data_IF_228798523113
#
_entry.id   IF_228798523113
#
_cell.length_a   1.000
_cell.length_b   1.000
_cell.length_c   1.000
_cell.angle_alpha   90.00
_cell.angle_beta   90.00
_cell.angle_gamma   90.00
#
_symmetry.space_group_name_H-M   'P 1'
#
loop_
_entity.id
_entity.type
_entity.pdbx_description
1 polymer ?
#
# COMPACT_ATOMS: atom_id res chain seq x y z
N UNK A 1 1.01 -6.30 -8.97
CA UNK A 1 0.19 -6.34 -8.34
C UNK A 1 0.09 -7.31 -6.83
N UNK A 2 -0.17 -6.73 -5.33
CA UNK A 2 -0.25 -7.55 -4.27
C UNK A 2 -0.85 -8.44 -3.86
N UNK A 3 -0.30 -9.58 -3.00
CA UNK A 3 -0.88 -10.88 -3.17
C UNK A 3 -1.42 -10.66 -2.01
N UNK A 4 -2.23 -9.90 -1.75
CA UNK A 4 -3.52 -9.58 -0.87
C UNK A 4 -4.69 -9.36 -1.36
N UNK A 5 -5.53 -10.33 -1.76
CA UNK A 5 -6.51 -10.54 -2.40
C UNK A 5 -7.84 -9.45 -1.85
N UNK A 6 -7.98 -9.47 -0.41
CA UNK A 6 -9.04 -8.73 0.38
C UNK A 6 -8.00 -7.60 1.36
N UNK A 7 -8.49 -6.53 1.82
CA UNK A 7 -7.78 -5.77 3.27
C UNK A 7 -8.44 -5.16 3.02
N UNK A 8 -8.99 -4.94 5.11
CA UNK A 8 -10.00 -3.70 5.50
C UNK A 8 -9.00 -2.95 6.09
N UNK A 9 -9.10 -1.81 4.99
CA UNK A 9 -8.65 -0.39 5.17
C UNK A 9 -9.35 0.49 6.56
N UNK A 10 -8.86 1.01 7.51
CA UNK A 10 -9.11 2.10 8.05
C UNK A 10 -9.04 3.86 8.25
N UNK A 11 -9.76 4.09 7.57
CA UNK A 11 -9.58 5.60 7.18
C UNK A 11 -10.06 6.61 7.72
N UNK A 12 -9.01 7.34 8.57
CA UNK A 12 -9.62 8.36 9.35
C UNK A 12 -8.99 9.82 9.34
N UNK A 13 -9.91 10.68 8.66
CA UNK A 13 -9.92 12.09 8.32
C UNK A 13 -8.33 11.68 6.84
N UNK A 14 -8.22 10.61 5.81
CA UNK A 14 -7.11 10.19 5.08
C UNK A 14 -7.37 11.18 3.83
N UNK A 15 -6.09 11.09 3.28
CA UNK A 15 -6.02 12.25 2.21
C UNK A 15 -6.31 10.98 0.97
N UNK A 16 -6.65 11.62 0.08
CA UNK A 16 -6.80 11.12 -1.36
C UNK A 16 -5.62 11.36 -2.64
N UNK A 17 -5.52 10.61 -2.96
CA UNK A 17 -4.33 10.34 -4.75
C UNK A 17 -4.92 11.02 -5.67
N UNK A 18 -4.88 12.07 -6.02
CA UNK A 18 -5.44 12.67 -7.66
C UNK A 18 -4.24 12.31 -8.59
N UNK A 19 -2.85 12.19 -8.68
CA UNK A 19 -2.36 11.90 -9.32
C UNK A 19 -1.26 11.23 -9.38
N UNK A 20 -0.40 10.58 -9.80
CA UNK A 20 0.33 9.90 -9.86
C UNK A 20 1.69 9.99 -11.38
N UNK A 21 3.13 9.65 -11.05
CA UNK A 21 3.99 10.11 -11.72
C UNK A 21 3.89 8.38 -12.88
N UNK A 22 4.69 8.88 -13.75
CA UNK A 22 5.34 7.83 -14.43
C UNK A 22 5.70 6.19 -13.89
N UNK A 23 6.63 6.47 -12.72
CA UNK A 23 6.99 5.23 -11.98
C UNK A 23 6.43 4.82 -10.99
N UNK A 24 5.25 5.44 -10.48
CA UNK A 24 4.47 4.93 -9.59
C UNK A 24 3.65 3.38 -10.13
N UNK A 25 4.03 2.62 -9.52
CA UNK A 25 2.57 1.77 -9.47
C UNK A 25 1.74 1.47 -8.30
N UNK A 26 0.44 1.74 -9.21
CA UNK A 26 -1.08 1.83 -8.26
C UNK A 26 -1.09 0.50 -7.81
N UNK A 27 -0.93 0.49 -6.21
CA UNK A 27 -0.78 -1.05 -5.78
C UNK A 27 -2.53 -1.42 -5.59
N UNK A 28 -3.67 -0.25 -4.65
CA UNK A 28 -4.68 -0.20 -4.65
C UNK A 28 -5.81 0.96 -5.08
N UNK A 29 -7.23 0.10 -5.03
CA UNK A 29 -7.78 1.63 -4.76
C UNK A 29 -9.01 1.01 -4.71
N UNK A 30 -9.66 1.75 -4.04
CA UNK A 30 -11.07 2.22 -2.83
C UNK A 30 -11.97 2.92 -3.78
N UNK A 31 -13.40 2.56 -4.12
CA UNK A 31 -14.35 3.33 -5.09
C UNK A 31 -13.64 4.02 -5.74
N UNK A 32 -12.54 3.83 -6.70
CA UNK A 32 -11.87 4.00 -7.66
C UNK A 32 -11.10 5.77 -7.32
N UNK A 33 -10.70 5.54 -6.14
CA UNK A 33 -9.86 6.48 -5.68
C UNK A 33 -8.43 5.38 -5.35
N UNK A 34 -7.26 6.28 -5.93
CA UNK A 34 -5.98 5.61 -5.56
C UNK A 34 -5.76 5.68 -3.35
N UNK A 35 -5.72 4.62 -3.03
CA UNK A 35 -5.72 4.36 -1.67
C UNK A 35 -4.11 3.80 -1.13
N UNK A 36 -3.19 3.32 -2.18
CA UNK A 36 -2.01 2.42 -1.74
C UNK A 36 -1.09 2.85 -3.40
N UNK A 37 -0.08 3.26 -2.86
CA UNK A 37 1.20 3.21 -4.25
C UNK A 37 2.43 2.86 -3.61
N UNK A 38 3.11 2.34 -4.98
CA UNK A 38 4.48 1.96 -4.61
C UNK A 38 5.53 2.71 -5.70
N UNK A 39 6.98 2.58 -4.96
CA UNK A 39 7.56 3.49 -6.42
C UNK A 39 9.24 2.86 -5.60
N UNK A 40 9.68 2.14 -6.10
CA UNK A 40 10.64 1.43 -6.03
C UNK A 40 10.42 0.58 -4.24
N UNK A 41 11.59 0.91 -3.76
CA UNK A 41 11.31 0.64 -2.20
C UNK A 41 10.19 1.42 -1.33
N UNK A 42 10.09 2.47 -1.58
CA UNK A 42 8.54 3.32 -1.12
C UNK A 42 7.40 2.45 -0.98
N UNK A 43 6.46 2.87 0.04
CA UNK A 43 5.37 2.11 0.04
C UNK A 43 4.59 3.42 0.49
N UNK A 44 3.54 3.70 -0.34
CA UNK A 44 2.60 4.60 0.68
C UNK A 44 1.24 4.08 0.54
N UNK A 45 0.48 4.54 1.30
CA UNK A 45 -0.90 4.19 1.98
C UNK A 45 -1.63 5.03 2.86
N UNK A 46 -2.78 5.57 2.22
CA UNK A 46 -3.82 6.37 2.67
C UNK A 46 -4.80 5.98 3.97
N UNK A 47 -4.88 4.79 4.02
CA UNK A 47 -5.53 3.80 5.43
C UNK A 47 -4.30 3.28 6.44
N UNK A 48 -4.81 3.01 7.67
CA UNK A 48 -4.07 2.68 9.14
C UNK A 48 -3.86 1.39 8.84
N UNK A 49 -3.06 0.52 8.40
CA UNK A 49 -3.16 -1.04 8.81
C UNK A 49 -3.05 -1.71 9.95
N UNK A 50 -2.47 -0.66 10.77
CA UNK A 50 -2.10 -0.90 12.19
C UNK A 50 -3.48 -1.16 12.97
N UNK A 51 -4.32 -0.14 12.08
CA UNK A 51 -5.75 -0.68 12.94
C UNK A 51 -7.01 -1.09 12.76
N UNK A 52 -6.28 -2.59 11.93
CA UNK A 52 -6.43 -3.70 11.20
C UNK A 52 -6.27 -5.23 12.14
N UNK A 53 -6.95 -5.95 12.21
CA UNK A 53 -6.51 -7.19 12.88
C UNK A 53 -5.99 -7.78 11.73
N UNK A 54 -5.70 -7.55 10.66
CA UNK A 54 -4.85 -8.45 9.94
C UNK A 54 -3.59 -7.63 9.37
N UNK A 55 -2.59 -8.51 9.92
CA UNK A 55 -1.25 -8.19 9.37
C UNK A 55 -0.66 -8.00 7.93
N UNK A 56 -1.48 -8.65 7.03
CA UNK A 56 -0.95 -8.92 5.50
C UNK A 56 -0.40 -7.66 4.58
N UNK A 57 -0.70 -6.25 5.47
CA UNK A 57 -0.29 -5.03 4.91
C UNK A 57 1.42 -5.06 5.51
N UNK A 58 1.78 -5.43 6.56
CA UNK A 58 3.01 -5.32 7.41
C UNK A 58 3.61 -6.41 7.43
N UNK A 59 3.25 -7.47 6.74
CA UNK A 59 4.34 -8.49 6.10
C UNK A 59 4.46 -8.37 4.58
N UNK A 60 3.43 -7.79 3.93
CA UNK A 60 3.98 -7.12 2.17
C UNK A 60 4.94 -6.78 2.43
N UNK A 61 5.67 -5.41 3.38
CA UNK A 61 6.52 -3.90 3.68
C UNK A 61 7.40 -5.19 4.14
N UNK A 62 7.10 -6.36 5.27
CA UNK A 62 8.49 -6.54 5.55
C UNK A 62 9.29 -7.35 4.19
N UNK A 63 8.58 -8.29 3.58
CA UNK A 63 8.76 -8.90 2.34
C UNK A 63 9.75 -7.87 1.47
N UNK A 64 8.93 -6.83 1.22
CA UNK A 64 9.99 -5.58 0.20
C UNK A 64 11.33 -5.55 0.97
N UNK A 65 11.24 -5.19 1.56
CA UNK A 65 12.51 -4.75 2.84
C UNK A 65 13.49 -5.89 1.96
N UNK A 66 13.39 -7.76 2.66
CA UNK A 66 14.27 -8.37 2.32
C UNK A 66 14.52 -8.92 0.75
N UNK A 67 13.41 -8.47 0.02
CA UNK A 67 13.99 -8.43 -1.44
C UNK A 67 14.87 -7.27 -2.02
N UNK A 68 14.49 -5.84 -1.33
CA UNK A 68 15.97 -4.88 -1.41
C UNK A 68 16.75 -5.59 -0.65
N UNK A 69 16.85 -6.38 0.09
CA UNK A 69 18.44 -6.86 0.64
C UNK A 69 18.85 -7.70 -0.39
N UNK A 70 18.53 -8.37 -1.20
CA UNK A 70 19.08 -8.97 -1.93
C UNK A 70 19.32 -8.75 -3.66
N UNK A 71 19.50 -7.18 -3.92
CA UNK A 71 19.47 -6.95 -4.65
C UNK A 71 20.96 -5.83 -4.95
#
# INVERSE_FOLDING_TARGET
MIKIPKFNGVFIRAPSIMEVGNNVEIVSKFNEEIVAVKQNNILGIAFHPELSNDVSIHKYFVNMIKQSKEN
#
